data_IF_643575315294
#
_entry.id   IF_643575315294
#
_cell.length_a   1.000
_cell.length_b   1.000
_cell.length_c   1.000
_cell.angle_alpha   90.00
_cell.angle_beta   90.00
_cell.angle_gamma   90.00
#
_symmetry.space_group_name_H-M   'P 1'
#
loop_
_entity.id
_entity.type
_entity.pdbx_description
1 polymer ?
#
# COMPACT_ATOMS: atom_id res chain seq x y z
N UNK A 1 9.50 23.82 10.06
CA UNK A 1 9.30 22.85 11.17
C UNK A 1 8.37 22.90 12.51
N UNK A 2 9.33 23.37 13.44
CA UNK A 2 8.48 23.87 14.88
C UNK A 2 7.66 25.16 14.63
N UNK A 3 7.92 25.94 13.93
CA UNK A 3 7.08 27.21 13.76
C UNK A 3 5.15 26.62 13.61
N UNK A 4 5.13 25.62 13.35
CA UNK A 4 4.09 24.60 12.68
C UNK A 4 3.25 23.94 13.51
N UNK A 5 3.99 23.89 14.54
CA UNK A 5 3.27 23.17 15.95
C UNK A 5 3.92 21.12 15.99
N UNK A 6 4.66 20.88 14.48
CA UNK A 6 4.90 19.33 14.40
C UNK A 6 6.22 19.03 15.94
N UNK A 7 5.26 17.71 16.44
CA UNK A 7 6.26 17.43 17.80
C UNK A 7 7.33 16.95 16.88
N UNK A 8 8.48 16.48 17.26
CA UNK A 8 9.73 16.48 17.15
C UNK A 8 10.10 14.28 16.77
N UNK A 9 8.70 14.08 18.23
CA UNK A 9 8.36 12.80 18.25
C UNK A 9 7.06 12.16 18.13
N UNK A 10 6.45 12.89 17.26
CA UNK A 10 5.54 12.31 15.90
C UNK A 10 5.95 11.60 14.98
N UNK A 11 5.00 10.06 15.25
CA UNK A 11 5.42 9.42 14.44
C UNK A 11 4.34 9.14 13.32
N UNK A 12 4.56 9.47 12.35
CA UNK A 12 4.01 9.91 11.33
C UNK A 12 4.02 8.79 10.30
N UNK A 13 3.01 8.37 9.42
CA UNK A 13 3.18 6.94 8.54
C UNK A 13 3.78 7.90 7.59
N UNK A 14 4.20 7.19 6.56
CA UNK A 14 4.74 6.67 5.31
C UNK A 14 4.04 8.10 4.46
N UNK A 15 3.03 8.23 4.05
CA UNK A 15 2.43 8.63 3.29
C UNK A 15 1.74 10.03 3.65
N UNK A 16 2.27 10.18 5.45
CA UNK A 16 1.63 11.56 5.70
C UNK A 16 3.29 12.40 5.85
N UNK A 17 4.52 11.41 5.48
CA UNK A 17 5.57 12.64 5.53
C UNK A 17 5.75 13.42 4.10
N UNK A 18 5.09 12.53 3.08
CA UNK A 18 5.01 13.26 1.96
C UNK A 18 3.96 14.71 2.12
N UNK A 19 3.26 13.89 2.44
CA UNK A 19 1.88 15.63 2.55
C UNK A 19 2.36 16.52 3.14
N UNK A 20 3.14 16.58 5.28
CA UNK A 20 3.65 17.15 5.40
C UNK A 20 4.66 18.07 4.16
N UNK A 21 5.97 17.28 3.23
CA UNK A 21 6.94 18.17 2.91
C UNK A 21 5.71 19.31 1.78
N UNK A 22 4.65 18.31 1.05
CA UNK A 22 3.69 19.41 0.22
C UNK A 22 3.57 20.76 0.75
N UNK A 23 2.51 20.11 2.62
CA UNK A 23 2.30 21.50 3.03
C UNK A 23 3.45 22.07 3.65
N UNK A 24 4.50 22.08 3.89
CA UNK A 24 5.73 22.65 4.24
C UNK A 24 5.93 23.64 2.64
N UNK A 25 5.50 23.07 1.63
CA UNK A 25 6.17 23.52 0.14
C UNK A 25 5.26 24.83 0.28
N UNK A 26 3.94 24.49 0.52
CA UNK A 26 2.45 25.09 0.34
C UNK A 26 2.50 24.80 -1.07
N UNK A 27 2.27 23.60 -1.82
CA UNK A 27 2.04 22.74 -3.13
C UNK A 27 0.61 21.96 -2.68
N UNK A 28 -0.02 21.94 -3.98
CA UNK A 28 -1.09 21.07 -3.92
C UNK A 28 -1.09 19.86 -3.64
N UNK A 29 -1.83 19.81 -2.93
CA UNK A 29 -1.85 18.00 -1.89
C UNK A 29 -2.75 17.14 -2.87
N UNK A 30 -2.63 15.71 -2.32
CA UNK A 30 -2.68 14.67 -3.27
C UNK A 30 -4.44 14.41 -3.48
N UNK A 31 -4.98 14.36 -3.99
CA UNK A 31 -6.72 13.79 -4.29
C UNK A 31 -6.31 11.85 -3.89
N UNK A 32 -7.19 12.27 -2.21
CA UNK A 32 -7.13 11.19 -1.47
C UNK A 32 -8.58 10.25 -2.28
N UNK A 33 -9.20 10.83 -2.63
CA UNK A 33 -10.10 10.31 -3.18
C UNK A 33 -9.64 8.96 -4.79
N UNK A 34 -8.90 9.29 -5.42
CA UNK A 34 -8.32 8.94 -6.53
C UNK A 34 -7.51 7.99 -6.22
N UNK A 35 -6.38 6.95 -7.44
CA UNK A 35 -5.14 6.68 -7.66
C UNK A 35 -4.43 8.01 -8.46
N UNK A 36 -2.84 7.60 -7.74
CA UNK A 36 -2.44 6.97 -6.89
C UNK A 36 -2.38 6.66 -5.37
N UNK A 37 -2.85 7.84 -4.91
CA UNK A 37 -2.99 7.91 -3.32
C UNK A 37 -3.76 6.34 -2.65
N UNK A 38 -4.79 6.13 -3.31
CA UNK A 38 -5.87 5.20 -2.80
C UNK A 38 -5.06 3.90 -2.91
N UNK A 39 -4.29 3.46 -3.75
CA UNK A 39 -3.49 2.47 -3.98
C UNK A 39 -2.17 2.20 -3.28
N UNK A 40 -1.56 3.50 -3.34
CA UNK A 40 -0.48 3.42 -2.19
C UNK A 40 -0.86 3.12 -0.68
N UNK A 41 -2.01 3.82 -0.54
CA UNK A 41 -2.95 3.74 0.77
C UNK A 41 -2.87 2.37 1.08
N UNK A 42 -3.92 1.78 0.36
CA UNK A 42 -3.96 0.63 0.26
C UNK A 42 -2.64 -0.95 0.42
N UNK A 43 -1.52 -0.13 -0.58
CA UNK A 43 -0.19 -1.14 -0.62
C UNK A 43 0.59 -0.93 1.07
N UNK A 44 0.38 0.57 1.75
CA UNK A 44 1.01 0.77 3.12
C UNK A 44 0.14 -0.45 3.33
N UNK A 45 -1.55 -0.19 3.87
CA UNK A 45 -2.28 -1.13 4.29
C UNK A 45 -1.60 -2.76 4.38
N UNK A 46 -1.59 -2.83 2.96
CA UNK A 46 -1.34 -4.55 3.00
C UNK A 46 -0.05 -5.38 3.12
N UNK A 47 1.05 -4.05 3.21
CA UNK A 47 2.32 -4.57 3.77
C UNK A 47 2.57 -4.43 5.45
N UNK A 48 1.70 -3.93 5.73
CA UNK A 48 1.83 -4.03 7.34
C UNK A 48 0.66 -5.24 7.82
N UNK A 49 -0.10 -5.68 7.27
CA UNK A 49 -0.57 -6.70 7.71
C UNK A 49 0.02 -7.96 7.37
N UNK A 50 0.84 -8.01 6.20
CA UNK A 50 1.66 -9.09 5.81
C UNK A 50 2.88 -8.88 6.97
N UNK A 51 3.55 -7.76 7.38
CA UNK A 51 4.65 -7.85 8.39
C UNK A 51 4.05 -7.93 9.34
N UNK A 52 2.76 -7.99 10.23
CA UNK A 52 2.48 -8.18 11.49
C UNK A 52 1.39 -9.80 11.17
N UNK A 53 1.73 -10.21 10.20
CA UNK A 53 0.79 -11.58 10.15
C UNK A 53 1.45 -12.44 11.19
N UNK A 54 0.42 -13.37 12.09
CA UNK A 54 1.06 -14.14 12.58
C UNK A 54 0.46 -15.47 11.50
N UNK A 55 0.77 -16.71 11.56
CA UNK A 55 0.66 -17.66 11.14
C UNK A 55 -0.13 -18.81 12.21
N UNK A 56 -1.86 -17.99 12.75
CA UNK A 56 -2.78 -18.87 13.02
C UNK A 56 -2.69 -20.30 12.61
N UNK A 57 -2.57 -21.34 12.94
CA UNK A 57 -2.93 -22.41 12.74
C UNK A 57 -4.87 -22.22 12.27
N UNK A 58 -4.95 -22.85 11.09
CA UNK A 58 -6.45 -22.54 11.36
C UNK A 58 -7.14 -24.08 11.07
N UNK A 59 -7.00 -24.47 12.00
CA UNK A 59 -8.10 -25.29 13.02
C UNK A 59 -8.98 -24.77 13.79
N UNK A 60 -10.20 -24.82 13.00
CA UNK A 60 -11.34 -24.50 13.66
C UNK A 60 -11.44 -24.42 15.02
N UNK A 61 -11.78 -23.01 15.90
CA UNK A 61 -11.83 -22.67 16.77
C UNK A 61 -11.92 -21.41 17.19
N UNK A 62 -12.84 -20.87 17.15
CA UNK A 62 -13.70 -19.80 18.15
C UNK A 62 -12.61 -18.62 18.75
N UNK A 63 -11.61 -17.71 18.12
CA UNK A 63 -11.56 -16.77 18.97
C UNK A 63 -10.68 -15.58 18.10
N UNK A 64 -10.77 -15.71 17.04
CA UNK A 64 -9.58 -14.70 16.64
C UNK A 64 -10.06 -13.73 15.04
N UNK A 65 -10.69 -12.57 15.61
CA UNK A 65 -11.55 -11.53 14.61
C UNK A 65 -10.58 -10.87 13.94
N UNK A 66 -9.17 -10.52 13.78
CA UNK A 66 -7.94 -10.47 13.48
C UNK A 66 -8.01 -10.23 11.70
N UNK A 67 -7.70 -11.85 12.21
CA UNK A 67 -7.46 -12.86 10.52
C UNK A 67 -8.34 -12.61 9.60
N UNK A 68 -9.67 -12.84 9.92
CA UNK A 68 -11.08 -12.76 9.16
C UNK A 68 -10.92 -11.66 8.78
N UNK A 69 -11.05 -10.57 9.53
CA UNK A 69 -11.65 -8.98 9.07
C UNK A 69 -10.45 -8.71 8.20
N UNK A 70 -9.41 -9.24 8.12
CA UNK A 70 -8.27 -8.52 7.13
C UNK A 70 -8.33 -8.84 5.95
N UNK A 71 -8.76 -10.61 5.79
CA UNK A 71 -9.43 -11.21 4.90
C UNK A 71 -10.54 -10.67 4.10
N UNK A 72 -11.56 -9.94 4.44
CA UNK A 72 -12.52 -9.89 3.82
C UNK A 72 -12.19 -8.36 3.88
N UNK A 73 -11.56 -7.83 4.11
CA UNK A 73 -11.43 -6.40 3.91
C UNK A 73 -10.01 -6.17 2.50
N UNK A 74 -9.48 -6.88 2.35
CA UNK A 74 -8.67 -6.70 1.18
C UNK A 74 -9.44 -7.87 -0.02
N UNK A 75 -9.99 -8.64 0.39
CA UNK A 75 -10.77 -9.36 -0.90
C UNK A 75 -11.88 -8.00 -1.67
N UNK A 76 -12.66 -7.19 -0.38
CA UNK A 76 -13.49 -6.36 -1.21
C UNK A 76 -12.68 -5.49 -2.22
N UNK A 77 -11.27 -4.84 -1.51
CA UNK A 77 -10.59 -3.94 -1.99
C UNK A 77 -9.61 -4.40 -3.22
N UNK A 78 -9.02 -5.50 -3.14
CA UNK A 78 -8.25 -5.89 -4.23
C UNK A 78 -8.33 -6.77 -5.32
N UNK A 79 -9.60 -7.59 -4.89
CA UNK A 79 -9.93 -8.70 -5.89
C UNK A 79 -10.54 -8.30 -7.26
N UNK A 80 -10.61 -6.69 -7.47
CA UNK A 80 -10.68 -6.81 -8.83
C UNK A 80 -9.75 -5.28 -9.49
N UNK A 81 -8.47 -5.37 -8.97
CA UNK A 81 -7.45 -4.53 -8.99
C UNK A 81 -6.19 -5.12 -9.85
N UNK A 82 -6.01 -6.87 -9.53
CA UNK A 82 -5.39 -7.36 -10.22
C UNK A 82 -5.93 -9.00 -10.27
N UNK A 83 -5.32 -9.46 -10.75
CA UNK A 83 -5.58 -10.96 -11.23
C UNK A 83 -5.18 -12.03 -9.83
N UNK A 84 -5.57 -12.62 -9.43
CA UNK A 84 -5.68 -13.24 -8.41
C UNK A 84 -4.34 -14.79 -8.63
N UNK A 85 -3.65 -15.09 -7.34
CA UNK A 85 -2.36 -16.30 -7.83
C UNK A 85 -2.69 -17.23 -8.40
N UNK A 86 -2.11 -17.39 -9.57
CA UNK A 86 -2.66 -18.83 -10.01
C UNK A 86 -2.54 -19.96 -9.41
N UNK A 87 -1.48 -20.18 -8.51
CA UNK A 87 -1.14 -21.39 -7.97
C UNK A 87 -2.49 -22.00 -6.72
N UNK A 88 -3.27 -20.73 -6.78
CA UNK A 88 -4.60 -20.80 -5.80
C UNK A 88 -5.54 -20.66 -6.07
N UNK A 89 -6.20 -20.06 -7.18
CA UNK A 89 -7.14 -20.19 -8.03
C UNK A 89 -8.08 -21.52 -8.36
N UNK A 90 -9.06 -21.76 -8.16
CA UNK A 90 -10.10 -22.72 -7.62
C UNK A 90 -10.00 -23.90 -6.38
N UNK A 91 -8.77 -23.23 -5.51
CA UNK A 91 -8.90 -23.48 -4.23
C UNK A 91 -9.98 -23.42 -3.36
N UNK A 92 -10.04 -24.49 -2.25
CA UNK A 92 -10.86 -23.68 -1.03
C UNK A 92 -9.88 -22.96 -0.37
N UNK A 93 -9.20 -22.47 -0.58
CA UNK A 93 -8.14 -21.65 0.60
C UNK A 93 -8.36 -20.02 0.72
N UNK A 94 -8.32 -19.82 2.00
CA UNK A 94 -8.40 -18.21 2.02
C UNK A 94 -7.72 -17.27 0.71
N UNK A 95 -8.91 -16.38 0.83
CA UNK A 95 -8.30 -15.12 -0.08
C UNK A 95 -7.09 -14.19 0.06
N UNK A 96 -6.77 -14.51 1.71
CA UNK A 96 -5.78 -13.81 1.85
C UNK A 96 -5.13 -14.86 2.59
N UNK A 97 -3.76 -15.11 3.04
CA UNK A 97 -2.89 -14.15 2.35
C UNK A 97 -2.69 -14.97 1.01
N UNK A 98 -3.01 -16.58 0.62
CA UNK A 98 -2.49 -17.09 -0.37
C UNK A 98 -3.22 -17.16 -1.97
N UNK A 99 -3.91 -16.50 -2.17
CA UNK A 99 -4.90 -15.94 -3.77
C UNK A 99 -4.42 -14.66 -3.84
N UNK A 100 -4.56 -13.69 -3.17
CA UNK A 100 -3.80 -12.39 -2.76
C UNK A 100 -2.64 -12.17 -3.34
N UNK A 101 -1.24 -12.97 -2.69
CA UNK A 101 -0.18 -13.00 -2.97
C UNK A 101 0.29 -13.75 -4.38
N UNK A 102 0.84 -13.30 -5.27
CA UNK A 102 0.61 -13.19 -6.37
C UNK A 102 1.74 -12.53 -7.66
N UNK A 103 2.18 -13.15 -8.40
CA UNK A 103 3.23 -12.18 -9.65
C UNK A 103 2.36 -10.31 -9.90
N UNK A 104 0.65 -10.35 -10.06
CA UNK A 104 0.14 -9.51 -10.48
C UNK A 104 -0.08 -8.33 -8.78
N UNK A 105 -0.15 -8.91 -7.74
CA UNK A 105 0.10 -8.57 -7.06
C UNK A 105 1.23 -7.46 -6.76
N UNK A 106 2.85 -8.30 -6.54
CA UNK A 106 3.66 -7.59 -6.82
C UNK A 106 3.99 -6.63 -8.07
N UNK A 107 3.69 -6.63 -9.08
CA UNK A 107 3.51 -5.85 -10.36
C UNK A 107 2.68 -4.86 -10.14
N UNK A 108 1.93 -4.85 -9.30
CA UNK A 108 0.26 -3.48 -8.68
C UNK A 108 1.15 -3.37 -8.20
N UNK A 109 1.51 -3.75 -6.88
CA UNK A 109 2.56 -2.97 -5.67
C UNK A 109 3.62 -1.89 -6.50
N UNK A 110 4.53 -2.53 -7.43
CA UNK A 110 5.44 -1.96 -7.53
C UNK A 110 5.15 -0.59 -8.32
N UNK A 111 3.74 -0.79 -9.50
CA UNK A 111 3.29 0.26 -10.09
C UNK A 111 2.70 1.71 -9.19
N UNK A 112 2.04 0.86 -8.30
CA UNK A 112 1.31 1.98 -6.86
C UNK A 112 2.46 2.38 -6.25
N UNK A 113 3.84 2.00 -6.17
CA UNK A 113 4.80 2.98 -5.53
C UNK A 113 5.42 4.12 -6.42
N UNK A 114 5.56 3.18 -7.75
CA UNK A 114 6.03 4.02 -8.41
C UNK A 114 5.18 5.93 -8.98
N UNK A 115 3.95 5.18 -9.10
CA UNK A 115 3.06 6.17 -9.42
C UNK A 115 3.17 7.05 -8.58
N UNK A 116 3.10 6.45 -7.58
CA UNK A 116 2.31 7.64 -6.23
C UNK A 116 3.67 8.99 -6.27
N UNK A 117 4.84 8.20 -6.62
CA UNK A 117 6.41 8.70 -6.12
C UNK A 117 6.11 9.41 -7.39
N UNK A 118 5.81 9.32 -7.89
CA UNK A 118 6.19 10.20 -9.41
C UNK A 118 5.04 11.32 -9.23
N UNK A 119 4.26 11.01 -9.65
CA UNK A 119 3.35 12.24 -8.96
C UNK A 119 3.63 12.81 -7.75
N UNK A 120 4.24 12.81 -7.18
CA UNK A 120 5.14 13.42 -6.01
C UNK A 120 6.09 14.42 -6.15
N UNK A 121 6.92 13.43 -7.22
CA UNK A 121 8.30 14.50 -7.71
C UNK A 121 7.83 15.52 -8.98
N UNK A 122 6.79 15.14 -9.31
CA UNK A 122 5.91 16.00 -10.02
C UNK A 122 5.69 17.29 -9.78
N UNK A 123 5.03 17.18 -8.56
CA UNK A 123 4.52 18.29 -8.23
C UNK A 123 5.35 18.90 -7.36
N UNK A 124 6.88 18.25 -7.01
CA UNK A 124 8.23 19.16 -6.56
C UNK A 124 8.83 20.09 -7.64
N UNK A 125 8.58 19.21 -8.89
CA UNK A 125 9.35 19.90 -10.19
C UNK A 125 10.84 19.17 -10.03
N UNK A 126 11.20 18.25 -9.35
CA UNK A 126 12.48 17.39 -9.75
C UNK A 126 12.35 16.51 -10.32
N UNK A 127 13.62 15.51 -10.79
CA UNK A 127 13.74 14.36 -11.21
C UNK A 127 13.98 13.36 -9.76
N UNK A 128 12.82 12.41 -10.01
CA UNK A 128 13.04 11.26 -9.06
C UNK A 128 14.18 10.31 -9.04
N UNK A 129 14.65 10.16 -7.91
CA UNK A 129 15.46 9.42 -7.18
C UNK A 129 16.01 8.19 -8.34
N UNK A 130 15.08 7.69 -8.27
CA UNK A 130 15.29 6.11 -9.22
C UNK A 130 15.02 6.27 -10.40
N UNK A 131 15.21 7.58 -11.56
CA UNK A 131 14.81 7.60 -12.33
C UNK A 131 15.97 6.87 -13.65
N UNK A 132 17.37 6.48 -12.84
CA UNK A 132 18.01 6.54 -13.69
C UNK A 132 17.80 4.59 -13.65
N UNK A 133 17.00 4.03 -12.67
CA UNK A 133 16.52 2.36 -12.76
C UNK A 133 15.04 2.32 -13.21
N UNK A 134 14.26 3.33 -13.70
CA UNK A 134 12.81 3.46 -14.33
C UNK A 134 12.57 1.95 -14.86
N UNK A 135 13.47 2.57 -16.19
CA UNK A 135 13.11 0.77 -17.21
C UNK A 135 13.32 -0.41 -16.34
N UNK A 136 13.96 -0.43 -15.35
CA UNK A 136 13.59 -1.84 -14.87
C UNK A 136 12.49 -2.27 -13.41
N UNK A 137 11.98 -1.21 -13.60
CA UNK A 137 10.61 -1.15 -12.18
C UNK A 137 8.93 -1.36 -12.64
N UNK A 138 9.10 -0.92 -14.13
CA UNK A 138 7.64 -1.25 -15.18
C UNK A 138 8.47 -1.90 -16.05
#
# INVERSE_FOLDING_TARGET
MWMRGIPRTAKYSIIEKYEILLDLLNLEKFNTGTSPYQDVTLLVELRNALIHYEPKNIMSSSSDNYSFKNAHKFEKKLHNKFDENKFYKGTGTAYFPNKLLGAHCAAWAVKSAVAYTDTFFDKLNIIATYDHVRSKLL
#
